data_IF_986850571078
#
_entry.id   IF_986850571078
#
_cell.length_a   1.000
_cell.length_b   1.000
_cell.length_c   1.000
_cell.angle_alpha   90.00
_cell.angle_beta   90.00
_cell.angle_gamma   90.00
#
_symmetry.space_group_name_H-M   'P 1'
#
loop_
_entity.id
_entity.type
_entity.pdbx_description
1 polymer ?
#
# COMPACT_ATOMS: atom_id res chain seq x y z
N UNK A 1 -1.18 -27.29 -19.08
CA UNK A 1 -0.27 -26.88 -17.87
C UNK A 1 -0.91 -26.02 -16.79
N UNK A 2 -1.69 -26.04 -16.22
CA UNK A 2 -2.05 -24.51 -15.41
C UNK A 2 -0.79 -23.42 -14.70
N UNK A 3 -0.29 -22.50 -14.87
CA UNK A 3 0.42 -21.49 -14.40
C UNK A 3 0.40 -21.32 -13.08
N UNK A 4 1.37 -21.60 -12.11
CA UNK A 4 1.52 -21.41 -10.26
C UNK A 4 0.83 -20.02 -10.44
N UNK A 5 0.77 -19.52 -9.01
CA UNK A 5 0.16 -18.17 -8.67
C UNK A 5 1.47 -17.40 -8.79
N UNK A 6 2.45 -17.73 -8.75
CA UNK A 6 3.96 -16.88 -8.86
C UNK A 6 3.87 -16.16 -10.26
N UNK A 7 3.47 -17.33 -11.54
CA UNK A 7 3.46 -16.38 -12.94
C UNK A 7 2.48 -16.53 -13.52
N UNK A 8 1.32 -16.29 -12.92
CA UNK A 8 0.17 -15.16 -12.72
C UNK A 8 0.53 -13.74 -12.04
N UNK A 9 1.14 -13.84 -11.25
CA UNK A 9 1.07 -12.27 -10.59
C UNK A 9 2.33 -11.88 -11.63
N UNK A 10 3.30 -12.42 -12.23
CA UNK A 10 4.14 -12.08 -12.71
C UNK A 10 3.65 -11.52 -14.22
N UNK A 11 2.91 -12.11 -14.61
CA UNK A 11 2.38 -11.88 -16.05
C UNK A 11 1.63 -10.39 -15.82
N UNK A 12 0.67 -10.74 -14.64
CA UNK A 12 -0.28 -9.14 -14.33
C UNK A 12 0.75 -8.28 -13.93
N UNK A 13 1.88 -8.29 -13.69
CA UNK A 13 2.67 -6.88 -13.48
C UNK A 13 3.53 -6.55 -14.73
N UNK A 14 3.59 -7.21 -15.60
CA UNK A 14 4.52 -7.08 -17.04
C UNK A 14 3.07 -6.37 -18.39
N UNK A 15 1.72 -6.57 -17.79
CA UNK A 15 0.76 -5.12 -18.40
C UNK A 15 1.10 -4.18 -18.46
N UNK A 16 0.11 -3.98 -19.41
CA UNK A 16 0.09 -2.27 -19.46
C UNK A 16 -0.37 -1.61 -18.15
N UNK A 17 0.09 -0.03 -18.15
CA UNK A 17 -0.66 0.27 -16.79
C UNK A 17 -2.39 0.12 -16.64
N UNK A 18 -2.95 0.50 -17.36
CA UNK A 18 -4.25 0.86 -17.80
C UNK A 18 -4.81 -1.02 -17.50
N UNK A 19 -4.39 -1.40 -18.03
CA UNK A 19 -4.60 -3.25 -17.59
C UNK A 19 -4.84 -3.23 -16.20
N UNK A 20 -3.51 -3.22 -15.59
CA UNK A 20 -3.00 -3.02 -14.26
C UNK A 20 -3.92 -2.81 -13.17
N UNK A 21 -4.41 -1.67 -13.53
CA UNK A 21 -5.31 -0.65 -12.98
C UNK A 21 -6.56 -1.35 -12.48
N UNK A 22 -6.78 -2.01 -13.82
CA UNK A 22 -8.54 -2.93 -14.32
C UNK A 22 -7.79 -3.67 -13.40
N UNK A 23 -7.59 -4.40 -13.98
CA UNK A 23 -7.28 -5.78 -12.48
C UNK A 23 -7.20 -5.47 -11.35
N UNK A 24 -6.27 -4.56 -10.58
CA UNK A 24 -6.50 -4.14 -9.12
C UNK A 24 -7.80 -3.82 -8.83
N UNK A 25 -8.30 -2.81 -9.49
CA UNK A 25 -10.03 -2.46 -9.04
C UNK A 25 -10.66 -3.55 -9.14
N UNK A 26 -10.60 -4.50 -9.96
CA UNK A 26 -12.03 -6.13 -9.90
C UNK A 26 -11.46 -7.09 -8.77
N UNK A 27 -10.10 -6.85 -8.27
CA UNK A 27 -9.66 -7.77 -7.34
C UNK A 27 -9.86 -6.53 -5.90
N UNK A 28 -9.77 -5.49 -5.85
CA UNK A 28 -10.43 -4.21 -4.78
C UNK A 28 -12.18 -4.69 -4.40
N UNK A 29 -13.16 -5.11 -5.32
CA UNK A 29 -14.41 -5.10 -5.78
C UNK A 29 -14.61 -6.63 -4.81
N UNK A 30 -13.66 -7.68 -5.17
CA UNK A 30 -13.49 -8.87 -4.22
C UNK A 30 -13.68 -9.24 -3.47
N UNK A 31 -12.65 -7.78 -2.54
CA UNK A 31 -12.35 -8.36 -1.02
C UNK A 31 -13.82 -7.73 -0.32
N UNK A 32 -14.05 -8.58 0.79
CA UNK A 32 -15.18 -8.46 1.98
C UNK A 32 -15.13 -6.79 2.11
N UNK A 33 -16.16 -6.39 2.61
CA UNK A 33 -16.65 -4.61 3.22
C UNK A 33 -15.72 -5.06 4.65
N UNK A 34 -15.41 -6.00 5.15
CA UNK A 34 -14.67 -6.06 6.22
C UNK A 34 -13.31 -7.68 5.98
N UNK A 35 -12.27 -7.42 6.28
CA UNK A 35 -11.89 -7.94 6.55
C UNK A 35 -11.29 -8.58 7.64
N UNK A 36 -11.52 -9.84 8.22
CA UNK A 36 -11.84 -10.72 9.27
C UNK A 36 -10.47 -10.40 9.66
N UNK A 37 -9.50 -10.12 10.70
CA UNK A 37 -8.69 -9.75 11.58
C UNK A 37 -7.70 -8.62 11.03
N UNK A 38 -8.47 -7.44 10.36
CA UNK A 38 -7.81 -6.25 10.51
C UNK A 38 -9.38 -5.31 11.23
N UNK A 39 -8.74 -4.98 12.67
CA UNK A 39 -9.58 -4.40 13.42
C UNK A 39 -9.14 -3.14 13.29
N UNK A 40 -10.16 -2.43 12.89
CA UNK A 40 -10.02 -0.54 13.23
C UNK A 40 -9.96 -0.18 14.27
N UNK A 41 -10.03 -1.02 15.54
CA UNK A 41 -9.99 -0.82 17.09
C UNK A 41 -8.91 -1.43 17.71
N UNK A 42 -7.46 -1.44 17.07
CA UNK A 42 -6.48 -2.02 17.61
C UNK A 42 -6.02 -0.52 18.37
N UNK A 43 -6.23 -0.79 19.75
CA UNK A 43 -6.48 0.11 20.96
C UNK A 43 -5.23 0.41 20.94
N UNK A 44 -3.53 -0.53 20.61
CA UNK A 44 -2.43 -0.29 20.93
C UNK A 44 -1.98 0.33 19.59
N UNK A 45 -2.58 0.33 18.33
CA UNK A 45 -2.48 1.41 17.14
C UNK A 45 -2.39 2.76 17.63
N UNK A 46 -3.36 2.68 17.98
CA UNK A 46 -3.85 3.91 17.76
C UNK A 46 -3.24 5.11 18.70
N UNK A 47 -2.84 3.98 20.11
CA UNK A 47 -1.85 4.87 21.21
C UNK A 47 -0.23 4.96 20.45
N UNK A 48 -0.09 4.15 19.87
CA UNK A 48 0.92 4.26 18.88
C UNK A 48 0.79 5.73 18.44
N UNK A 49 -0.12 5.82 16.98
CA UNK A 49 -0.04 6.74 16.36
C UNK A 49 -0.37 7.81 17.02
N UNK A 50 -0.98 8.35 18.27
CA UNK A 50 -0.51 9.27 18.78
C UNK A 50 0.23 9.55 19.54
N UNK A 51 1.13 8.62 19.90
CA UNK A 51 2.86 8.82 20.37
C UNK A 51 3.27 9.42 19.37
N UNK A 52 3.44 9.23 17.66
CA UNK A 52 4.14 9.28 16.73
C UNK A 52 3.90 10.79 16.35
N UNK A 53 2.25 10.91 16.57
CA UNK A 53 2.11 12.27 16.07
C UNK A 53 2.61 13.48 16.99
N UNK A 54 2.84 12.86 18.29
CA UNK A 54 3.10 14.45 18.99
C UNK A 54 4.42 14.65 19.24
N UNK A 55 5.60 13.05 18.62
CA UNK A 55 7.05 12.52 18.93
C UNK A 55 7.12 13.11 17.24
N UNK A 56 7.65 14.53 16.88
CA UNK A 56 8.07 14.88 15.57
C UNK A 56 9.85 14.24 15.17
N UNK A 57 10.52 13.97 16.20
CA UNK A 57 11.73 13.34 15.91
C UNK A 57 12.15 12.20 15.03
N UNK A 58 13.40 12.90 14.41
CA UNK A 58 13.39 11.48 12.97
C UNK A 58 12.10 12.15 11.79
N UNK A 59 11.54 13.21 11.90
CA UNK A 59 10.95 13.13 11.10
C UNK A 59 11.21 14.48 9.95
N UNK A 60 11.12 14.25 8.93
CA UNK A 60 11.74 14.95 7.77
C UNK A 60 10.72 15.70 7.15
N UNK A 61 10.98 17.06 6.96
CA UNK A 61 10.28 18.32 6.60
C UNK A 61 9.90 17.62 4.95
N UNK A 62 8.35 17.99 4.59
CA UNK A 62 8.01 17.53 3.37
C UNK A 62 9.05 18.33 2.06
N UNK A 63 9.00 19.10 1.54
CA UNK A 63 10.20 19.77 1.04
C UNK A 63 11.39 19.12 0.88
N UNK A 64 12.04 18.75 1.78
CA UNK A 64 13.36 17.78 1.66
C UNK A 64 12.88 16.44 1.10
N UNK A 65 12.08 15.85 1.14
CA UNK A 65 11.82 14.59 1.15
C UNK A 65 11.37 14.64 -0.22
N UNK A 66 10.52 15.66 -0.32
CA UNK A 66 9.65 16.07 -1.97
C UNK A 66 11.35 16.21 -3.19
N UNK A 67 12.33 16.96 -2.55
CA UNK A 67 13.21 17.12 -3.28
C UNK A 67 14.29 15.94 -3.62
N UNK A 68 14.45 15.10 -2.49
CA UNK A 68 15.04 13.83 -2.81
C UNK A 68 14.56 12.93 -3.95
N UNK A 69 13.40 12.78 -3.67
CA UNK A 69 12.14 11.89 -4.91
C UNK A 69 12.53 12.56 -6.37
N UNK A 70 12.73 13.83 -6.50
CA UNK A 70 12.79 14.20 -7.74
C UNK A 70 14.48 14.09 -8.55
N UNK A 71 14.71 13.82 -7.26
CA UNK A 71 16.55 13.56 -7.80
C UNK A 71 16.96 11.83 -8.28
N UNK A 72 16.10 11.40 -7.59
CA UNK A 72 16.00 10.04 -7.79
C UNK A 72 15.39 9.19 -9.33
N UNK A 73 15.05 10.27 -9.97
CA UNK A 73 14.18 9.95 -11.24
C UNK A 73 15.62 10.65 -12.15
#
# INVERSE_FOLDING_TARGET
MSATLNEILDAALKLPELDRVTIANRLLDTLPEKLPGLSDADSEFDVELDRRSGDLSGSVPWEQLRDELRQAQ
#
